data_IF_856493625138
#
_entry.id   IF_856493625138
#
_cell.length_a   1.000
_cell.length_b   1.000
_cell.length_c   1.000
_cell.angle_alpha   90.00
_cell.angle_beta   90.00
_cell.angle_gamma   90.00
#
_symmetry.space_group_name_H-M   'P 1'
#
loop_
_entity.id
_entity.type
_entity.pdbx_description
1 polymer ?
#
# COMPACT_ATOMS: atom_id res chain seq x y z
N UNK A 1 -13.78 40.75 7.68
CA UNK A 1 -14.71 40.63 6.92
C UNK A 1 -14.92 39.00 7.65
N UNK A 2 -15.60 38.67 7.76
CA UNK A 2 -16.38 37.26 8.77
C UNK A 2 -16.79 36.43 7.68
N UNK A 3 -16.36 35.56 7.38
CA UNK A 3 -16.33 34.40 6.14
C UNK A 3 -17.26 33.09 7.49
N UNK A 4 -18.51 33.20 7.39
CA UNK A 4 -19.09 32.22 8.47
C UNK A 4 -19.64 31.14 7.37
N UNK A 5 -18.57 30.08 7.90
CA UNK A 5 -19.38 28.95 7.39
C UNK A 5 -20.10 28.30 8.01
N UNK A 6 -21.34 28.10 7.99
CA UNK A 6 -22.19 27.58 8.98
C UNK A 6 -22.47 25.77 8.94
N UNK A 7 -21.66 24.98 9.69
CA UNK A 7 -21.89 23.67 9.40
C UNK A 7 -23.22 23.12 9.58
N UNK A 8 -24.24 22.46 8.20
CA UNK A 8 -25.67 22.42 8.44
C UNK A 8 -25.36 20.37 9.42
N UNK A 9 -25.27 20.39 11.14
CA UNK A 9 -25.39 19.04 11.39
C UNK A 9 -26.61 18.58 11.21
N UNK A 10 -26.80 17.51 10.28
CA UNK A 10 -27.76 16.56 9.75
C UNK A 10 -28.34 15.38 11.48
N UNK A 11 -29.38 15.88 11.74
CA UNK A 11 -29.39 14.69 12.93
C UNK A 11 -30.47 13.94 12.23
N UNK A 12 -29.77 12.87 12.19
CA UNK A 12 -31.03 11.36 11.69
C UNK A 12 -31.36 10.68 13.14
N UNK A 13 -33.40 11.64 13.45
CA UNK A 13 -33.69 10.85 13.80
C UNK A 13 -34.57 9.46 13.02
N UNK A 14 -34.12 8.22 13.55
CA UNK A 14 -34.81 6.83 12.89
C UNK A 14 -36.00 7.01 13.57
N UNK A 15 -37.36 7.31 13.40
CA UNK A 15 -38.59 6.70 13.76
C UNK A 15 -39.20 5.70 12.92
N UNK A 16 -38.76 4.59 14.50
CA UNK A 16 -39.86 3.47 13.54
C UNK A 16 -41.09 3.31 13.73
N UNK A 17 -42.43 3.54 12.82
CA UNK A 17 -43.69 3.62 12.54
C UNK A 17 -43.74 2.10 12.36
N UNK A 18 -44.48 1.31 13.46
CA UNK A 18 -45.34 0.52 12.85
C UNK A 18 -46.72 0.32 13.05
N UNK A 19 -47.19 0.24 11.59
CA UNK A 19 -48.40 0.19 10.95
C UNK A 19 -49.40 -1.04 11.30
N UNK A 20 -50.42 -0.65 11.72
CA UNK A 20 -51.42 -1.52 11.74
C UNK A 20 -52.36 -1.68 10.76
N UNK A 21 -52.35 -2.41 9.81
CA UNK A 21 -53.78 -2.58 8.86
C UNK A 21 -55.49 -2.67 8.85
N UNK A 22 -56.07 -2.67 8.78
CA UNK A 22 -57.19 -3.10 8.36
C UNK A 22 -57.48 -2.98 6.63
N UNK A 23 -57.75 -4.30 6.53
CA UNK A 23 -58.31 -4.56 5.19
C UNK A 23 -59.86 -4.15 5.12
N UNK A 24 -60.04 -3.56 4.29
CA UNK A 24 -61.97 -3.78 3.69
C UNK A 24 -61.46 -3.72 1.83
N UNK A 25 -61.88 -4.30 0.73
CA UNK A 25 -62.12 -4.45 -0.09
C UNK A 25 -62.98 -3.68 -0.96
N UNK A 26 -62.64 -3.07 -1.78
CA UNK A 26 -64.10 -2.40 -2.62
C UNK A 26 -62.87 -2.46 -3.93
N UNK A 27 -63.73 -2.88 -5.47
CA UNK A 27 -63.55 -3.18 -6.22
C UNK A 27 -64.20 -1.58 -7.37
N UNK A 28 -63.39 -0.99 -7.18
CA UNK A 28 -64.06 0.54 -8.09
C UNK A 28 -62.66 0.86 -9.51
N UNK A 29 -62.83 0.94 -10.47
CA UNK A 29 -62.19 0.93 -11.54
C UNK A 29 -60.96 2.90 -11.17
N UNK A 30 -59.61 2.28 -11.80
CA UNK A 30 -58.89 3.67 -11.58
C UNK A 30 -59.22 4.91 -11.83
N UNK A 31 -60.37 5.40 -11.31
CA UNK A 31 -60.21 7.17 -11.56
C UNK A 31 -59.16 7.64 -10.91
N UNK A 32 -58.09 8.54 -11.35
CA UNK A 32 -56.82 9.45 -10.91
C UNK A 32 -57.88 10.79 -10.24
N UNK A 33 -57.66 10.86 -9.00
CA UNK A 33 -58.40 11.55 -7.79
C UNK A 33 -58.43 13.14 -8.26
N UNK A 34 -58.95 13.10 -9.55
CA UNK A 34 -59.76 14.31 -9.71
C UNK A 34 -59.84 15.74 -8.62
N UNK A 35 -60.53 15.42 -7.32
CA UNK A 35 -60.37 16.49 -6.41
C UNK A 35 -59.06 17.07 -5.42
N UNK A 36 -57.81 16.73 -5.47
CA UNK A 36 -57.02 17.21 -4.79
C UNK A 36 -56.22 18.27 -5.03
N UNK A 37 -56.35 18.54 -6.26
CA UNK A 37 -55.13 19.57 -6.60
C UNK A 37 -55.91 21.06 -6.54
N UNK A 38 -56.23 21.47 -6.00
CA UNK A 38 -57.43 22.63 -5.80
C UNK A 38 -56.20 23.54 -5.32
N UNK A 39 -56.86 25.15 -5.64
CA UNK A 39 -55.67 26.48 -5.39
C UNK A 39 -55.68 26.12 -3.78
N UNK A 40 -56.54 26.15 -2.70
CA UNK A 40 -56.17 25.74 -1.38
C UNK A 40 -55.26 25.11 -1.53
N UNK A 41 -55.33 23.48 -1.84
CA UNK A 41 -54.00 22.72 -1.68
C UNK A 41 -53.11 23.28 -2.01
N UNK A 42 -53.19 24.20 -3.36
CA UNK A 42 -51.71 24.75 -3.86
C UNK A 42 -50.85 25.95 -2.71
N UNK A 43 -52.07 26.37 -2.22
CA UNK A 43 -51.43 27.52 -0.94
C UNK A 43 -51.00 26.81 0.19
N UNK A 44 -51.88 25.45 0.43
CA UNK A 44 -51.32 25.15 1.67
C UNK A 44 -50.01 24.12 1.88
N UNK A 45 -49.80 23.44 0.81
CA UNK A 45 -48.83 22.87 0.62
C UNK A 45 -47.20 23.86 0.28
N UNK A 46 -47.22 24.72 -0.52
CA UNK A 46 -46.71 26.10 -0.55
C UNK A 46 -46.14 26.30 1.17
N UNK A 47 -47.31 26.62 1.21
CA UNK A 47 -47.28 27.04 3.44
C UNK A 47 -46.34 26.32 3.95
N UNK A 48 -46.79 24.84 3.79
CA UNK A 48 -46.08 24.23 4.37
C UNK A 48 -44.51 23.88 4.14
N UNK A 49 -44.14 24.02 3.33
CA UNK A 49 -42.85 24.30 2.27
C UNK A 49 -42.38 25.23 2.95
N UNK A 50 -42.58 25.93 2.64
CA UNK A 50 -41.94 27.71 3.24
C UNK A 50 -41.87 27.56 4.76
N UNK A 51 -42.94 27.67 5.26
CA UNK A 51 -42.88 27.59 6.91
C UNK A 51 -41.71 26.81 7.47
N UNK A 52 -41.57 25.25 6.66
CA UNK A 52 -40.62 24.02 7.61
C UNK A 52 -38.75 24.54 6.50
N UNK A 53 -38.75 25.02 5.50
CA UNK A 53 -37.56 25.09 4.91
C UNK A 53 -36.13 25.40 5.27
N UNK A 54 -36.77 26.35 6.84
CA UNK A 54 -35.20 26.34 7.67
C UNK A 54 -35.27 25.62 8.81
N UNK A 55 -36.45 25.12 9.32
CA UNK A 55 -36.82 24.53 10.58
C UNK A 55 -36.63 22.85 10.51
N UNK A 56 -37.65 22.23 9.31
CA UNK A 56 -37.27 20.89 9.21
C UNK A 56 -37.45 20.38 7.46
N UNK A 57 -36.26 20.49 7.21
CA UNK A 57 -36.19 20.17 5.41
C UNK A 57 -36.72 19.10 5.08
N UNK A 58 -37.23 17.81 5.76
CA UNK A 58 -38.00 17.18 5.70
C UNK A 58 -39.56 17.22 5.19
N UNK A 59 -39.92 17.93 6.28
CA UNK A 59 -41.54 18.12 6.24
C UNK A 59 -41.82 19.42 4.74
N UNK A 60 -40.34 20.10 4.90
CA UNK A 60 -40.95 20.88 3.81
C UNK A 60 -40.31 20.24 2.30
N UNK A 61 -39.26 19.37 2.54
CA UNK A 61 -39.19 18.00 1.13
C UNK A 61 -40.92 17.40 0.92
N UNK A 62 -41.30 16.81 1.87
CA UNK A 62 -42.30 16.19 1.96
C UNK A 62 -43.53 17.13 1.09
N UNK A 63 -43.74 18.40 1.79
CA UNK A 63 -44.99 19.52 1.08
C UNK A 63 -44.34 19.56 -0.36
N UNK A 64 -43.08 20.07 -0.47
CA UNK A 64 -42.43 19.89 -1.85
C UNK A 64 -43.15 18.96 -3.31
N UNK A 65 -42.87 17.55 -2.69
CA UNK A 65 -43.20 16.87 -3.27
C UNK A 65 -44.48 16.65 -3.69
N UNK A 66 -45.70 16.83 -2.95
CA UNK A 66 -46.85 17.20 -2.72
C UNK A 66 -47.24 18.12 -3.81
N UNK A 67 -46.80 18.94 -3.54
CA UNK A 67 -46.94 20.52 -4.57
C UNK A 67 -46.51 20.09 -6.18
N UNK A 68 -45.30 19.69 -6.48
CA UNK A 68 -44.97 18.84 -7.56
C UNK A 68 -45.53 17.55 -7.76
N UNK A 69 -46.48 16.97 -7.09
CA UNK A 69 -47.14 15.87 -7.67
C UNK A 69 -48.67 16.18 -8.54
N UNK A 70 -49.50 17.71 -8.21
CA UNK A 70 -50.36 18.33 -8.66
C UNK A 70 -50.60 19.43 -9.86
N UNK A 71 -48.43 20.07 -9.52
CA UNK A 71 -48.50 21.31 -10.31
C UNK A 71 -47.34 21.10 -10.71
N UNK A 72 -46.68 20.41 -10.88
CA UNK A 72 -45.73 20.21 -11.38
C UNK A 72 -45.12 20.52 -13.00
N UNK A 73 -46.05 20.27 -13.59
CA UNK A 73 -46.46 20.72 -14.64
C UNK A 73 -46.74 22.56 -15.76
N UNK A 74 -47.13 23.04 -14.54
CA UNK A 74 -46.71 24.40 -14.55
C UNK A 74 -45.41 25.04 -14.32
N UNK A 75 -45.42 26.24 -15.43
CA UNK A 75 -44.22 26.96 -15.85
C UNK A 75 -43.89 28.21 -15.01
N UNK A 76 -43.79 28.13 -13.22
CA UNK A 76 -44.02 29.61 -12.39
C UNK A 76 -42.75 29.33 -11.60
N UNK A 77 -42.85 30.35 -11.07
CA UNK A 77 -41.61 30.66 -10.49
C UNK A 77 -41.52 29.71 -9.30
N UNK A 78 -42.73 29.15 -8.51
CA UNK A 78 -42.62 28.59 -7.41
C UNK A 78 -42.49 27.01 -7.89
N UNK A 79 -43.24 26.97 -8.68
CA UNK A 79 -42.93 25.35 -9.31
C UNK A 79 -41.48 25.19 -9.56
N UNK A 80 -40.66 26.18 -10.36
CA UNK A 80 -39.24 26.24 -10.28
C UNK A 80 -38.54 26.14 -9.26
N UNK A 81 -38.74 26.82 -7.97
CA UNK A 81 -38.20 26.89 -6.80
C UNK A 81 -37.99 25.62 -6.13
N UNK A 82 -39.29 25.14 -5.89
CA UNK A 82 -39.65 23.79 -5.43
C UNK A 82 -39.28 22.90 -6.12
N UNK A 83 -39.36 22.69 -7.16
CA UNK A 83 -38.08 21.44 -7.78
C UNK A 83 -36.70 21.76 -7.74
N UNK A 84 -36.00 22.86 -7.53
CA UNK A 84 -34.76 22.82 -7.01
C UNK A 84 -34.76 22.69 -6.01
N UNK A 85 -35.31 22.88 -4.74
CA UNK A 85 -35.10 22.11 -3.47
C UNK A 85 -34.93 20.52 -3.17
N UNK A 86 -36.01 20.40 -3.94
CA UNK A 86 -36.62 19.10 -3.91
C UNK A 86 -35.32 18.06 -4.61
N UNK A 87 -34.88 18.35 -5.71
CA UNK A 87 -33.54 17.57 -6.12
C UNK A 87 -32.49 18.14 -5.22
N UNK A 88 -32.26 19.33 -4.94
CA UNK A 88 -31.53 19.47 -4.15
C UNK A 88 -31.41 18.83 -2.79
N UNK A 89 -32.43 18.62 -2.09
CA UNK A 89 -33.00 17.58 -0.86
C UNK A 89 -32.61 15.85 -1.19
N UNK A 90 -32.76 15.43 -2.12
CA UNK A 90 -32.85 14.51 -2.18
C UNK A 90 -31.23 14.08 -2.78
N UNK A 91 -30.24 14.69 -3.60
CA UNK A 91 -29.43 14.77 -3.78
C UNK A 91 -28.06 14.48 -2.79
N UNK A 92 -28.57 15.57 -1.75
CA UNK A 92 -28.02 15.94 -0.60
C UNK A 92 -28.50 14.39 0.62
N UNK A 93 -29.27 14.25 0.95
CA UNK A 93 -29.76 12.52 1.66
C UNK A 93 -29.13 11.31 0.94
N UNK A 94 -28.85 10.99 -0.45
CA UNK A 94 -28.70 9.89 -1.59
C UNK A 94 -27.04 9.97 -0.95
N UNK A 95 -26.64 11.45 -0.66
CA UNK A 95 -24.54 11.56 -0.70
C UNK A 95 -24.71 11.07 1.05
N UNK A 96 -25.57 11.42 1.79
CA UNK A 96 -25.33 11.45 3.18
C UNK A 96 -25.74 10.33 3.45
N UNK A 97 -26.44 9.29 3.11
CA UNK A 97 -27.10 7.81 2.91
C UNK A 97 -25.87 6.80 1.95
N UNK A 98 -24.96 6.89 1.48
CA UNK A 98 -23.86 6.55 0.72
C UNK A 98 -22.87 6.87 1.54
N UNK A 99 -22.33 8.24 2.20
CA UNK A 99 -21.23 8.43 3.28
C UNK A 99 -21.59 7.57 4.72
N UNK A 100 -22.79 7.38 5.18
CA UNK A 100 -23.30 6.40 6.42
C UNK A 100 -22.96 5.06 5.53
N UNK A 101 -23.09 5.04 4.71
CA UNK A 101 -23.18 3.16 4.41
C UNK A 101 -21.53 2.65 4.20
N UNK A 102 -20.92 4.12 3.47
CA UNK A 102 -19.60 3.47 3.43
C UNK A 102 -18.73 3.42 4.52
N UNK A 103 -19.27 4.24 5.47
CA UNK A 103 -18.51 4.62 7.10
C UNK A 103 -19.00 3.49 8.32
N UNK A 104 -20.47 2.92 7.87
CA UNK A 104 -20.63 1.42 8.36
C UNK A 104 -19.88 0.08 8.59
N UNK A 105 -19.75 0.72 6.67
CA UNK A 105 -18.88 -1.25 5.99
C UNK A 105 -17.80 -1.14 6.25
N UNK A 106 -16.90 -0.18 6.36
CA UNK A 106 -15.85 0.52 6.87
C UNK A 106 -15.45 -0.22 8.67
N UNK A 107 -16.64 0.79 9.31
CA UNK A 107 -16.37 -0.15 10.72
C UNK A 107 -16.38 -1.63 10.77
N UNK A 108 -17.34 -2.04 10.27
CA UNK A 108 -17.44 -3.35 10.08
C UNK A 108 -16.63 -4.22 9.37
N UNK A 109 -15.66 -3.26 9.18
CA UNK A 109 -14.26 -4.32 8.32
C UNK A 109 -14.97 -4.99 7.00
N UNK A 110 -15.69 -4.39 6.65
CA UNK A 110 -16.55 -5.21 5.38
C UNK A 110 -15.87 -4.09 4.01
N UNK A 111 -14.45 -4.47 3.83
CA UNK A 111 -13.73 -3.70 3.13
C UNK A 111 -14.06 -3.58 1.76
N UNK A 112 -14.44 -4.84 1.38
CA UNK A 112 -14.23 -5.44 -0.48
C UNK A 112 -15.98 -4.84 -0.67
N UNK A 113 -16.72 -4.72 0.24
CA UNK A 113 -18.02 -3.54 0.16
C UNK A 113 -17.64 -2.05 0.36
N UNK A 114 -17.02 -1.71 1.23
CA UNK A 114 -16.74 -0.56 1.76
C UNK A 114 -15.81 0.39 0.30
N UNK A 115 -15.20 -0.79 0.03
CA UNK A 115 -13.97 0.21 -1.17
C UNK A 115 -14.86 0.59 -2.81
N UNK A 116 -15.37 0.37 -3.15
CA UNK A 116 -16.59 0.84 -4.21
C UNK A 116 -17.53 1.75 -3.67
N UNK A 117 -17.56 1.83 -2.72
CA UNK A 117 -18.55 3.04 -2.18
C UNK A 117 -18.01 4.47 -2.08
N UNK A 118 -16.62 3.80 -1.43
CA UNK A 118 -15.84 5.08 -1.26
C UNK A 118 -15.05 5.78 -2.33
N UNK A 119 -15.23 5.08 -3.95
CA UNK A 119 -14.72 5.30 -5.00
C UNK A 119 -15.71 6.23 -5.54
N UNK A 120 -17.12 5.35 -5.33
CA UNK A 120 -18.08 6.38 -5.79
C UNK A 120 -18.28 7.82 -5.09
N UNK A 121 -18.35 7.56 -3.42
CA UNK A 121 -18.21 9.44 -2.94
C UNK A 121 -16.69 10.28 -3.25
N UNK A 122 -15.69 9.46 -3.77
CA UNK A 122 -14.48 10.19 -4.04
C UNK A 122 -14.52 10.94 -5.70
N UNK A 123 -15.37 10.29 -6.59
CA UNK A 123 -15.77 10.79 -8.02
C UNK A 123 -16.40 11.82 -7.51
N UNK A 124 -17.35 12.18 -6.37
CA UNK A 124 -18.16 13.73 -6.51
C UNK A 124 -16.91 14.19 -5.56
N UNK A 125 -16.51 14.08 -4.52
CA UNK A 125 -15.10 14.39 -3.30
C UNK A 125 -14.03 14.09 -3.74
N UNK A 126 -13.52 14.88 -4.79
CA UNK A 126 -12.16 14.26 -5.31
C UNK A 126 -10.93 15.03 -4.05
N UNK A 127 -11.23 15.32 -3.50
CA UNK A 127 -10.51 16.32 -2.50
C UNK A 127 -10.60 15.89 -0.73
N UNK A 128 -11.55 15.07 -0.91
CA UNK A 128 -12.24 14.30 0.50
C UNK A 128 -10.82 13.38 1.02
N UNK A 129 -10.16 14.25 1.74
CA UNK A 129 -9.06 13.35 2.39
C UNK A 129 -9.37 12.09 3.16
N UNK A 130 -10.25 12.63 4.58
CA UNK A 130 -10.86 11.62 5.47
C UNK A 130 -11.41 10.25 4.25
N UNK A 131 -12.25 10.50 3.58
CA UNK A 131 -12.68 9.21 2.95
C UNK A 131 -11.69 8.60 1.54
N UNK A 132 -10.71 9.42 1.42
CA UNK A 132 -9.44 8.80 0.53
C UNK A 132 -9.00 7.94 1.18
N UNK A 133 -8.31 8.15 2.79
CA UNK A 133 -7.32 7.49 3.54
C UNK A 133 -8.62 6.08 4.02
N UNK A 134 -9.75 6.29 4.10
CA UNK A 134 -10.39 5.13 4.46
C UNK A 134 -10.82 4.39 3.33
N UNK A 135 -10.89 4.65 2.15
CA UNK A 135 -11.16 3.95 0.94
C UNK A 135 -9.69 3.45 0.68
N UNK A 136 -8.63 3.77 0.72
CA UNK A 136 -7.19 3.21 0.83
C UNK A 136 -6.98 2.17 1.67
N UNK A 137 -7.34 2.13 2.74
CA UNK A 137 -7.26 1.51 3.68
C UNK A 137 -8.45 -0.11 3.71
N UNK A 138 -9.45 0.46 2.89
CA UNK A 138 -10.56 -0.38 2.46
C UNK A 138 -9.94 -1.27 1.34
N UNK A 139 -9.24 -0.57 0.48
CA UNK A 139 -8.19 -1.61 -0.93
C UNK A 139 -7.41 -2.35 -0.29
N UNK A 140 -6.72 -2.20 0.89
CA UNK A 140 -5.84 -2.87 1.32
C UNK A 140 -6.54 -4.17 2.27
N UNK A 141 -7.63 -4.20 3.06
CA UNK A 141 -8.61 -4.83 3.54
C UNK A 141 -8.89 -6.18 2.31
N UNK A 142 -9.32 -5.38 0.84
CA UNK A 142 -10.12 -6.48 0.68
C UNK A 142 -8.98 -6.99 -0.62
N UNK A 143 -8.05 -6.59 -0.73
CA UNK A 143 -6.82 -7.39 -1.64
C UNK A 143 -5.98 -8.32 -1.05
N UNK A 144 -5.89 -7.72 0.80
CA UNK A 144 -5.40 -9.02 1.73
C UNK A 144 -6.43 -9.99 2.17
N UNK A 145 -7.67 -10.17 1.35
CA UNK A 145 -8.17 -11.20 1.15
C UNK A 145 -8.43 -11.64 0.31
N UNK A 146 -7.90 -11.50 -0.44
CA UNK A 146 -7.92 -12.00 -2.15
C UNK A 146 -8.37 -11.39 -2.97
N UNK A 147 -9.08 -10.35 -3.43
CA UNK A 147 -9.55 -9.35 -4.08
C UNK A 147 -8.88 -8.99 -5.01
N UNK A 148 -7.69 -9.37 -5.54
CA UNK A 148 -6.77 -8.85 -6.37
C UNK A 148 -7.07 -8.04 -7.08
N UNK A 149 -8.24 -8.32 -8.48
CA UNK A 149 -8.45 -7.37 -9.48
C UNK A 149 -9.05 -5.96 -8.79
N UNK A 150 -8.75 -5.50 -7.33
CA UNK A 150 -8.87 -4.17 -7.22
C UNK A 150 -8.03 -3.31 -7.49
N UNK A 151 -6.80 -4.14 -7.26
CA UNK A 151 -5.45 -3.50 -6.72
C UNK A 151 -5.00 -2.46 -8.35
N UNK A 152 -5.41 -2.11 -9.67
CA UNK A 152 -5.32 -1.08 -10.10
C UNK A 152 -5.71 0.11 -9.35
N UNK A 153 -7.11 -0.09 -9.09
CA UNK A 153 -7.97 1.04 -8.67
C UNK A 153 -7.34 1.36 -7.13
N UNK A 154 -7.16 0.17 -6.47
CA UNK A 154 -6.83 0.92 -4.49
C UNK A 154 -5.06 1.36 -4.94
N UNK A 155 -4.24 0.72 -5.85
CA UNK A 155 -3.12 1.60 -5.76
C UNK A 155 -3.12 2.94 -6.53
N UNK A 156 -4.05 3.63 -7.13
CA UNK A 156 -4.19 4.84 -7.76
C UNK A 156 -5.13 5.70 -6.52
N UNK A 157 -5.96 4.97 -5.56
CA UNK A 157 -6.51 6.14 -4.35
C UNK A 157 -4.91 6.04 -3.34
N UNK A 158 -4.28 4.73 -3.41
CA UNK A 158 -3.43 5.25 -2.37
C UNK A 158 -2.12 6.05 -2.65
N UNK A 159 -1.56 6.13 -3.98
CA UNK A 159 -1.04 6.83 -4.59
C UNK A 159 -1.05 8.34 -4.39
N UNK A 160 -2.64 8.72 -4.91
CA UNK A 160 -3.11 9.64 -4.48
C UNK A 160 -3.01 10.32 -3.24
N UNK A 161 -3.57 9.61 -2.18
CA UNK A 161 -3.52 9.89 -1.19
C UNK A 161 -2.52 9.95 -0.38
N UNK A 162 -1.26 9.23 -0.55
CA UNK A 162 0.61 9.69 -0.02
C UNK A 162 0.43 10.88 -0.65
N UNK A 163 0.43 11.50 -2.00
CA UNK A 163 0.63 12.47 -2.39
C UNK A 163 -0.02 13.57 -1.51
N UNK A 164 -1.24 13.60 -0.81
CA UNK A 164 -1.83 14.61 -0.49
C UNK A 164 -1.27 14.79 0.66
N UNK A 165 -1.10 13.58 1.54
CA UNK A 165 -0.33 13.73 2.59
C UNK A 165 1.10 14.79 2.64
N UNK A 166 1.98 14.00 1.89
CA UNK A 166 3.21 14.41 1.53
C UNK A 166 3.24 15.71 1.01
N UNK A 167 2.18 16.37 0.53
CA UNK A 167 2.26 18.20 0.21
C UNK A 167 1.59 18.50 1.44
N UNK A 168 1.43 18.09 2.16
CA UNK A 168 1.08 19.03 4.29
C UNK A 168 -0.18 18.00 4.45
N UNK A 169 -1.67 18.11 3.24
CA UNK A 169 -2.88 18.22 3.71
C UNK A 169 -3.18 17.21 5.31
N UNK A 170 -4.09 17.62 5.46
CA UNK A 170 -4.74 16.34 6.66
C UNK A 170 -6.16 16.49 6.89
N UNK A 171 -6.78 15.56 7.05
CA UNK A 171 -7.95 15.56 7.12
C UNK A 171 -9.08 16.59 7.97
N UNK A 172 -10.02 16.68 7.55
CA UNK A 172 -10.52 18.08 7.71
C UNK A 172 -11.10 17.70 9.33
N UNK A 173 -10.78 18.89 9.99
CA UNK A 173 -11.36 18.11 11.52
C UNK A 173 -10.64 17.20 12.34
N UNK A 174 -9.39 16.65 12.10
CA UNK A 174 -8.74 15.51 12.52
C UNK A 174 -8.24 16.02 13.74
N UNK A 175 -8.46 15.83 15.08
CA UNK A 175 -7.49 16.29 16.32
C UNK A 175 -6.22 15.32 16.64
N UNK A 176 -6.26 13.89 16.13
CA UNK A 176 -5.37 13.02 15.99
C UNK A 176 -4.86 12.13 14.80
N UNK A 177 -4.40 13.32 13.97
CA UNK A 177 -4.37 12.64 12.57
C UNK A 177 -2.17 12.51 12.95
N UNK A 178 -1.51 11.33 12.50
CA UNK A 178 -0.82 11.08 12.74
C UNK A 178 -0.50 10.63 11.21
N UNK A 179 0.38 11.53 10.76
CA UNK A 179 1.31 11.39 9.21
C UNK A 179 1.73 10.57 8.87
N UNK A 180 2.91 10.22 10.22
CA UNK A 180 3.95 8.90 9.77
C UNK A 180 3.51 7.79 9.74
N UNK A 181 2.28 7.40 10.54
CA UNK A 181 1.68 6.54 10.87
C UNK A 181 1.03 6.14 9.38
N UNK A 182 0.39 7.15 8.97
CA UNK A 182 -0.46 7.29 7.88
C UNK A 182 0.60 6.85 6.39
N UNK A 183 1.73 7.79 6.05
CA UNK A 183 2.34 7.32 5.35
C UNK A 183 3.13 5.99 5.42
N UNK A 184 3.59 5.46 6.47
CA UNK A 184 4.35 4.22 6.60
C UNK A 184 3.30 2.92 5.92
N UNK A 185 1.39 3.11 6.53
CA UNK A 185 1.08 1.87 6.21
C UNK A 185 0.57 2.39 4.58
N UNK A 186 0.39 3.79 3.82
CA UNK A 186 -0.03 3.67 2.71
C UNK A 186 1.29 3.31 1.80
N UNK A 187 2.47 3.22 2.43
CA UNK A 187 3.58 2.36 1.57
C UNK A 187 3.73 1.06 1.40
N UNK A 188 3.48 0.48 2.58
CA UNK A 188 2.91 -1.12 3.23
C UNK A 188 1.95 -1.33 1.64
N UNK A 189 1.06 -0.78 2.02
CA UNK A 189 -0.61 -1.12 1.30
C UNK A 189 0.12 -1.36 -0.34
N UNK A 190 1.13 0.25 -1.02
CA UNK A 190 1.60 -0.10 -2.18
C UNK A 190 2.59 -1.32 -2.72
N UNK A 191 3.75 -1.04 -1.33
CA UNK A 191 4.45 -2.48 -1.65
C UNK A 191 3.69 -3.90 -1.68
N UNK A 192 2.89 -4.20 -1.12
CA UNK A 192 1.60 -5.27 -1.07
C UNK A 192 1.38 -5.40 -2.50
N UNK A 193 0.95 -4.41 -3.30
CA UNK A 193 0.10 -4.49 -4.69
C UNK A 193 1.04 -4.47 -5.14
N UNK A 194 2.42 -4.29 -5.47
CA UNK A 194 3.26 -4.23 -6.31
C UNK A 194 3.81 -5.83 -6.21
N UNK A 195 4.46 -6.13 -4.76
CA UNK A 195 4.43 -7.83 -5.01
C UNK A 195 2.87 -8.54 -5.81
N UNK A 196 2.20 -8.53 -5.64
CA UNK A 196 0.76 -8.96 -6.26
C UNK A 196 1.04 -8.77 -7.36
N UNK A 197 1.65 -7.66 -8.15
CA UNK A 197 1.48 -7.40 -9.65
C UNK A 197 2.78 -7.94 -9.90
N UNK A 198 3.12 -8.87 -9.53
CA UNK A 198 4.83 -9.10 -9.83
C UNK A 198 5.87 -7.77 -10.63
N UNK A 199 5.52 -7.22 -9.40
CA UNK A 199 6.60 -5.69 -9.77
C UNK A 199 7.52 -5.74 -8.59
N UNK A 200 8.23 -6.62 -8.31
CA UNK A 200 9.60 -6.42 -7.39
C UNK A 200 10.31 -5.19 -6.75
N UNK A 201 10.46 -4.65 -8.20
CA UNK A 201 11.34 -3.48 -7.51
C UNK A 201 10.82 -2.08 -7.04
N UNK A 202 9.36 -2.05 -7.69
CA UNK A 202 8.42 -1.53 -7.17
C UNK A 202 8.02 -1.22 -5.59
N UNK A 203 7.70 -3.02 -5.44
CA UNK A 203 7.38 -3.24 -4.40
C UNK A 203 8.63 -2.82 -3.35
N UNK A 204 9.63 -3.37 -3.15
CA UNK A 204 11.20 -3.41 -3.00
C UNK A 204 11.40 -1.76 -2.38
N UNK A 205 10.67 -0.83 -2.77
CA UNK A 205 11.15 0.92 -3.16
C UNK A 205 9.74 1.54 -1.82
N UNK A 206 8.55 0.92 -2.05
CA UNK A 206 7.41 1.15 -0.87
C UNK A 206 7.61 0.46 0.23
N UNK A 207 7.90 -0.93 0.31
CA UNK A 207 8.23 -1.10 1.47
C UNK A 207 9.36 -1.07 2.55
N UNK A 208 10.55 -0.37 1.59
CA UNK A 208 11.92 -0.06 2.35
C UNK A 208 11.23 1.33 2.73
N UNK A 209 10.28 2.73 2.16
CA UNK A 209 9.75 3.47 2.91
C UNK A 209 8.74 3.16 4.00
N UNK A 210 8.18 2.15 3.82
CA UNK A 210 7.26 1.74 5.23
C UNK A 210 7.55 1.23 6.31
N UNK A 211 9.10 0.57 6.21
CA UNK A 211 9.68 0.20 7.39
C UNK A 211 10.38 1.42 7.56
N UNK A 212 10.36 2.86 7.04
CA UNK A 212 11.44 4.06 7.83
C UNK A 212 10.64 4.66 8.36
N UNK A 213 8.96 4.62 8.10
CA UNK A 213 7.81 5.45 9.19
C UNK A 213 7.69 4.57 10.06
N UNK A 214 7.28 5.40 11.37
CA UNK A 214 6.80 5.15 12.63
C UNK A 214 5.26 4.11 12.34
N UNK A 215 5.00 3.44 13.31
CA UNK A 215 3.86 3.16 13.13
C UNK A 215 3.98 1.34 13.10
N UNK A 216 2.40 0.61 12.82
CA UNK A 216 2.33 -0.77 12.05
C UNK A 216 3.69 -1.42 11.36
N UNK A 217 3.71 -0.40 10.33
CA UNK A 217 4.59 -1.65 8.99
C UNK A 217 6.09 -1.41 9.51
N UNK A 218 6.54 -0.85 10.46
CA UNK A 218 7.98 -0.99 10.80
C UNK A 218 7.90 -2.10 11.91
N UNK A 219 7.02 -2.16 12.27
CA UNK A 219 7.15 -3.54 13.34
C UNK A 219 6.56 -4.83 12.47
N UNK A 220 6.11 -4.59 11.90
CA UNK A 220 4.98 -5.69 11.03
C UNK A 220 6.19 -6.87 11.06
N UNK A 221 6.43 -8.12 10.85
CA UNK A 221 7.01 -8.73 10.52
C UNK A 221 6.78 -9.09 9.12
N UNK A 222 5.52 -9.03 8.30
CA UNK A 222 5.08 -9.50 6.67
C UNK A 222 5.89 -8.02 6.17
N UNK A 223 6.16 -6.89 6.34
CA UNK A 223 6.67 -5.82 5.61
C UNK A 223 8.05 -6.66 5.38
N UNK A 224 8.91 -6.97 6.20
CA UNK A 224 10.33 -7.03 6.27
C UNK A 224 10.05 -8.73 5.50
N UNK A 225 9.44 -9.81 5.58
CA UNK A 225 9.60 -10.68 5.06
C UNK A 225 8.95 -10.57 3.52
N UNK A 226 8.56 -9.46 3.08
CA UNK A 226 8.12 -9.12 1.71
C UNK A 226 9.06 -8.29 1.31
N UNK A 227 9.94 -7.55 1.84
CA UNK A 227 11.23 -7.00 1.50
C UNK A 227 12.53 -8.23 0.77
N UNK A 228 12.26 -9.05 1.79
CA UNK A 228 13.11 -10.22 0.97
C UNK A 228 12.71 -11.06 0.19
N UNK A 229 11.55 -11.42 -0.35
CA UNK A 229 10.89 -11.92 -1.54
C UNK A 229 11.31 -10.34 -2.25
N UNK A 230 11.16 -9.35 -2.61
CA UNK A 230 11.13 -8.52 -3.03
C UNK A 230 13.17 -8.33 -3.80
N UNK A 231 13.88 -8.48 -2.97
CA UNK A 231 15.41 -8.67 -3.22
C UNK A 231 15.62 -9.55 -3.92
N UNK A 232 14.92 -11.12 -3.23
CA UNK A 232 15.09 -11.86 -4.17
C UNK A 232 15.07 -12.08 -5.47
N UNK A 233 13.44 -11.42 -5.82
CA UNK A 233 13.18 -11.46 -7.51
C UNK A 233 13.38 -10.09 -8.10
N UNK A 234 13.73 -9.00 -7.58
CA UNK A 234 14.42 -8.46 -8.45
C UNK A 234 15.43 -7.82 -8.33
N UNK A 235 16.53 -8.46 -7.64
CA UNK A 235 17.82 -8.69 -8.08
C UNK A 235 18.46 -10.24 -8.15
N UNK A 236 18.20 -10.72 -7.01
CA UNK A 236 18.91 -12.46 -6.59
C UNK A 236 18.91 -13.32 -7.90
N UNK A 237 17.52 -13.58 -8.53
CA UNK A 237 17.30 -14.44 -9.65
C UNK A 237 17.91 -13.90 -10.52
N UNK A 238 17.41 -12.81 -11.38
CA UNK A 238 18.01 -12.58 -12.40
C UNK A 238 19.42 -12.56 -12.08
N UNK A 239 20.58 -12.15 -11.06
CA UNK A 239 21.58 -11.90 -10.93
C UNK A 239 22.49 -13.50 -10.82
N UNK A 240 21.82 -14.16 -9.90
CA UNK A 240 21.57 -15.47 -10.24
C UNK A 240 21.92 -16.64 -11.27
N UNK A 241 21.12 -16.13 -12.02
CA UNK A 241 20.80 -16.49 -13.77
C UNK A 241 22.09 -15.90 -14.37
N UNK A 242 22.42 -14.54 -14.48
CA UNK A 242 23.27 -14.43 -14.95
C UNK A 242 24.51 -15.27 -14.72
N UNK A 243 24.94 -14.82 -13.59
CA UNK A 243 26.39 -15.66 -12.88
C UNK A 243 26.40 -17.26 -13.72
N UNK A 244 25.57 -17.71 -13.30
CA UNK A 244 25.50 -19.26 -13.97
C UNK A 244 26.09 -18.95 -15.52
N UNK A 245 25.31 -18.32 -15.75
CA UNK A 245 24.90 -18.44 -17.48
C UNK A 245 26.40 -17.86 -18.22
N UNK A 246 26.92 -16.79 -17.22
CA UNK A 246 28.56 -16.52 -17.75
C UNK A 246 29.18 -17.25 -17.13
N UNK A 247 29.84 -17.81 -16.01
CA UNK A 247 30.70 -17.73 -15.07
C UNK A 247 30.97 -19.39 -14.90
N UNK A 248 29.76 -19.99 -15.12
CA UNK A 248 30.00 -21.68 -14.67
C UNK A 248 30.72 -22.68 -15.21
N UNK A 249 31.64 -23.44 -15.00
CA UNK A 249 32.79 -23.92 -15.74
C UNK A 249 33.43 -23.23 -16.65
N UNK A 250 33.96 -21.84 -16.13
CA UNK A 250 35.03 -21.14 -16.85
C UNK A 250 35.53 -20.79 -16.00
N UNK A 251 37.23 -20.55 -16.19
CA UNK A 251 37.96 -19.99 -15.46
C UNK A 251 38.31 -18.64 -14.24
N UNK A 252 38.42 -18.88 -13.06
CA UNK A 252 38.02 -17.75 -12.23
C UNK A 252 38.98 -16.23 -12.94
N UNK A 253 38.12 -15.55 -13.00
CA UNK A 253 38.55 -13.80 -13.51
C UNK A 253 37.71 -12.86 -12.52
N UNK A 254 38.87 -11.52 -12.52
CA UNK A 254 38.02 -10.94 -11.83
C UNK A 254 36.84 -10.35 -11.66
N UNK A 255 36.42 -10.34 -13.32
CA UNK A 255 34.52 -10.08 -13.47
C UNK A 255 33.71 -10.99 -12.95
N UNK A 256 34.38 -12.33 -12.93
CA UNK A 256 33.69 -13.73 -11.85
C UNK A 256 33.75 -13.19 -10.24
N UNK A 257 34.52 -13.00 -10.13
CA UNK A 257 34.82 -12.38 -8.50
C UNK A 257 33.60 -11.07 -8.31
N UNK A 258 34.05 -10.33 -8.82
CA UNK A 258 32.93 -8.91 -8.95
C UNK A 258 31.30 -9.36 -8.57
N UNK A 259 30.52 -10.16 -9.87
CA UNK A 259 29.86 -10.63 -10.00
C UNK A 259 29.40 -11.12 -8.91
N UNK A 260 30.31 -12.09 -8.43
CA UNK A 260 29.74 -12.88 -6.84
C UNK A 260 29.52 -11.96 -5.74
N UNK A 261 30.77 -10.81 -5.35
CA UNK A 261 30.74 -10.03 -4.54
C UNK A 261 29.18 -9.30 -4.41
N UNK A 262 28.80 -8.86 -5.79
CA UNK A 262 27.44 -8.23 -5.98
C UNK A 262 26.42 -9.12 -5.23
N UNK A 263 26.41 -10.27 -5.85
CA UNK A 263 25.11 -10.94 -5.47
C UNK A 263 25.60 -11.25 -4.22
N UNK A 264 26.62 -11.53 -3.90
CA UNK A 264 26.51 -11.46 -2.29
C UNK A 264 26.17 -10.38 -1.20
N UNK A 265 25.84 -9.01 -1.81
CA UNK A 265 25.77 -8.00 -0.98
C UNK A 265 23.77 -8.43 -1.15
N UNK A 266 23.40 -8.63 -2.14
CA UNK A 266 21.77 -8.95 -2.35
C UNK A 266 21.88 -9.77 -1.42
N UNK A 267 22.22 -11.33 -1.38
CA UNK A 267 22.12 -12.20 -0.43
C UNK A 267 21.72 -11.42 0.98
N UNK A 268 22.92 -10.63 1.56
CA UNK A 268 22.99 -9.99 2.72
C UNK A 268 21.77 -9.01 2.75
N UNK A 269 21.51 -8.61 2.51
CA UNK A 269 19.93 -8.07 2.69
C UNK A 269 19.00 -8.92 2.59
N UNK A 270 18.44 -10.02 2.05
CA UNK A 270 17.69 -10.88 1.93
C UNK A 270 17.67 -11.37 3.52
N UNK A 271 19.22 -11.69 3.85
CA UNK A 271 19.47 -12.23 5.34
C UNK A 271 19.00 -10.97 6.53
N UNK A 272 19.11 -9.78 6.20
CA UNK A 272 18.81 -8.73 6.79
C UNK A 272 17.56 -8.69 7.00
N UNK A 273 16.92 -8.95 5.75
CA UNK A 273 15.53 -8.88 6.06
C UNK A 273 14.34 -9.93 6.49
N UNK A 274 14.76 -11.13 6.43
CA UNK A 274 14.06 -12.49 7.32
C UNK A 274 14.86 -12.54 8.39
N UNK A 275 16.20 -11.71 9.15
CA UNK A 275 16.42 -11.45 10.16
C UNK A 275 15.37 -11.17 11.10
N UNK A 276 15.26 -9.60 10.53
CA UNK A 276 14.04 -8.75 10.86
C UNK A 276 12.87 -9.48 10.94
N UNK A 277 12.29 -10.39 9.65
CA UNK A 277 10.86 -10.18 9.73
C UNK A 277 10.88 -11.59 11.08
N UNK A 278 11.69 -12.47 11.16
CA UNK A 278 11.56 -13.49 12.66
C UNK A 278 11.34 -12.75 13.88
N UNK A 279 12.88 -11.67 13.66
CA UNK A 279 13.18 -10.66 14.95
C UNK A 279 11.66 -9.81 15.42
N UNK A 280 11.03 -9.63 14.77
CA UNK A 280 9.81 -8.91 14.88
C UNK A 280 8.45 -10.01 15.30
N UNK A 281 8.26 -10.84 14.82
CA UNK A 281 7.71 -12.14 14.88
C UNK A 281 7.91 -12.68 16.19
N UNK A 282 9.02 -13.29 16.62
CA UNK A 282 9.26 -13.38 17.94
C UNK A 282 8.56 -12.08 19.02
N UNK A 283 8.74 -10.92 18.85
CA UNK A 283 8.38 -9.82 19.68
C UNK A 283 6.91 -9.66 19.59
N UNK A 284 6.44 -10.04 18.66
CA UNK A 284 4.99 -9.64 18.67
C UNK A 284 4.32 -10.69 19.75
N UNK A 285 4.67 -12.51 19.04
CA UNK A 285 4.07 -13.46 20.27
C UNK A 285 2.95 -13.41 19.15
N UNK A 286 2.44 -12.86 17.99
CA UNK A 286 1.09 -13.38 17.49
C UNK A 286 0.93 -14.77 16.75
N UNK A 287 -0.10 -15.26 17.18
CA UNK A 287 -0.37 -16.78 16.35
C UNK A 287 -0.27 -16.65 14.58
N UNK A 288 -0.67 -15.37 14.06
CA UNK A 288 -1.04 -15.74 12.52
C UNK A 288 0.91 -15.21 12.11
N UNK A 289 1.72 -15.49 12.84
CA UNK A 289 2.88 -15.66 12.39
C UNK A 289 3.59 -16.80 12.14
N UNK A 290 3.30 -17.48 13.22
CA UNK A 290 3.88 -18.87 13.99
C UNK A 290 4.44 -19.93 12.54
N UNK A 291 3.34 -19.78 11.30
CA UNK A 291 3.54 -21.23 9.96
C UNK A 291 4.83 -19.99 9.38
N UNK A 292 4.49 -18.41 9.11
CA UNK A 292 5.50 -18.09 8.23
C UNK A 292 6.54 -18.24 8.62
N UNK A 293 6.83 -17.93 10.27
CA UNK A 293 8.19 -17.63 10.89
C UNK A 293 8.95 -18.94 10.88
N UNK A 294 8.69 -19.52 10.60
CA UNK A 294 8.70 -21.86 10.13
C UNK A 294 9.65 -21.24 9.05
N UNK A 295 8.63 -20.88 7.91
CA UNK A 295 9.04 -20.48 6.43
C UNK A 295 10.32 -19.84 6.11
N UNK A 296 10.28 -18.61 7.15
CA UNK A 296 10.98 -17.27 6.90
C UNK A 296 12.59 -17.89 7.56
N UNK A 297 12.66 -18.79 8.88
CA UNK A 297 13.69 -19.16 9.41
C UNK A 297 14.12 -20.32 8.39
N UNK A 298 13.56 -21.16 7.73
CA UNK A 298 13.65 -21.71 7.00
C UNK A 298 14.76 -21.27 5.78
N UNK A 299 13.79 -20.54 5.10
CA UNK A 299 14.54 -19.44 3.77
C UNK A 299 15.84 -18.86 4.17
N UNK A 300 15.99 -18.01 5.92
CA UNK A 300 17.12 -17.62 6.10
C UNK A 300 18.43 -18.48 6.53
N UNK A 301 17.77 -19.15 6.90
CA UNK A 301 19.25 -20.70 7.68
C UNK A 301 19.55 -20.97 6.59
N UNK A 302 18.78 -21.44 5.07
CA UNK A 302 19.36 -21.41 3.47
C UNK A 302 20.83 -20.32 3.31
N UNK A 303 20.43 -19.23 3.16
CA UNK A 303 21.17 -18.20 2.64
C UNK A 303 22.02 -18.37 3.63
N UNK A 304 21.82 -17.57 5.38
CA UNK A 304 22.56 -17.70 5.91
C UNK A 304 24.08 -18.73 5.87
N UNK A 305 23.95 -20.01 5.57
CA UNK A 305 24.67 -21.08 5.30
C UNK A 305 25.45 -20.76 3.78
N UNK A 306 24.40 -20.93 3.42
CA UNK A 306 25.80 -20.35 1.61
C UNK A 306 26.59 -19.19 1.85
N UNK A 307 26.15 -18.21 3.00
CA UNK A 307 27.06 -17.39 2.94
C UNK A 307 28.88 -17.25 4.22
N UNK A 308 27.77 -18.56 5.00
CA UNK A 308 28.73 -18.83 6.18
C UNK A 308 29.23 -20.43 6.26
N UNK A 309 29.90 -20.84 4.93
CA UNK A 309 30.43 -22.32 5.04
C UNK A 309 29.36 -23.05 5.66
N UNK A 310 28.53 -23.03 5.00
CA UNK A 310 27.00 -23.93 5.46
C UNK A 310 27.33 -24.21 7.16
N UNK A 311 27.22 -23.03 7.78
CA UNK A 311 26.99 -22.93 9.48
C UNK A 311 26.10 -22.12 9.65
N UNK A 312 25.68 -22.21 10.69
CA UNK A 312 24.66 -20.97 11.32
C UNK A 312 25.79 -20.41 12.77
N UNK A 313 26.54 -20.60 13.28
CA UNK A 313 27.18 -20.18 13.97
C UNK A 313 26.75 -18.65 14.03
N UNK A 314 26.15 -17.96 14.94
CA UNK A 314 25.81 -16.52 14.85
C UNK A 314 24.93 -16.14 14.01
N UNK A 315 23.90 -17.16 13.53
CA UNK A 315 22.74 -16.57 13.04
C UNK A 315 21.30 -16.68 14.29
N UNK A 316 21.80 -16.72 15.47
CA UNK A 316 20.47 -16.57 16.16
C UNK A 316 21.05 -14.94 16.78
N UNK A 317 22.35 -14.64 16.94
CA UNK A 317 23.57 -13.16 17.43
C UNK A 317 22.98 -12.37 16.41
N UNK A 318 22.86 -12.51 14.89
CA UNK A 318 21.95 -11.65 14.02
C UNK A 318 20.89 -11.57 14.20
N UNK A 319 19.72 -12.04 14.69
CA UNK A 319 18.54 -12.26 14.44
C UNK A 319 18.32 -11.10 15.92
N UNK A 320 18.55 -11.67 16.71
CA UNK A 320 18.75 -11.02 18.25
C UNK A 320 19.04 -8.98 17.83
N UNK A 321 19.96 -8.92 16.93
CA UNK A 321 20.94 -8.01 16.78
C UNK A 321 19.92 -7.09 15.70
N UNK A 322 19.43 -7.26 14.76
CA UNK A 322 19.26 -6.94 13.50
C UNK A 322 18.29 -5.78 13.60
N UNK A 323 17.17 -5.63 14.23
CA UNK A 323 16.19 -4.86 14.77
C UNK A 323 16.98 -3.45 15.09
N UNK A 324 18.33 -3.36 15.91
CA UNK A 324 18.86 -2.23 16.43
C UNK A 324 19.96 -1.66 15.31
N UNK A 325 19.76 -2.26 13.97
CA UNK A 325 20.98 -2.30 13.28
C UNK A 325 20.12 -1.10 12.09
N UNK A 326 20.12 0.18 11.43
CA UNK A 326 20.07 0.45 10.46
C UNK A 326 19.15 -0.10 9.40
N UNK A 327 18.16 0.23 8.60
CA UNK A 327 17.66 -1.01 7.45
C UNK A 327 18.85 -0.30 6.22
N UNK A 328 19.48 -1.60 5.63
CA UNK A 328 20.36 -1.69 4.54
C UNK A 328 19.26 -0.88 3.42
N UNK A 329 20.09 0.09 2.51
CA UNK A 329 19.60 0.95 1.07
C UNK A 329 18.84 -0.61 0.29
N UNK A 330 17.72 -0.11 -0.15
CA UNK A 330 17.06 -0.95 -0.98
C UNK A 330 17.86 -1.13 -2.50
N UNK A 331 18.96 -0.04 -2.46
CA UNK A 331 19.64 0.28 -3.90
C UNK A 331 20.62 -0.70 -3.80
N UNK A 332 21.25 -1.69 -5.02
CA UNK A 332 21.84 -2.69 -4.62
C UNK A 332 23.44 -1.55 -5.31
N UNK A 333 24.65 -1.27 -5.02
CA UNK A 333 25.65 -0.75 -5.09
C UNK A 333 26.27 -1.32 -6.44
N UNK A 334 26.31 -0.82 -7.44
CA UNK A 334 27.44 -1.19 -8.98
C UNK A 334 27.90 -1.34 -8.24
N UNK A 335 29.36 -2.52 -8.80
CA UNK A 335 30.56 -2.54 -8.71
C UNK A 335 31.43 -1.03 -9.52
N UNK A 336 32.43 -0.61 -8.90
CA UNK A 336 33.04 0.44 -9.42
C UNK A 336 33.60 -0.08 -10.89
N UNK A 337 33.92 0.55 -11.99
CA UNK A 337 34.29 0.02 -12.90
C UNK A 337 35.57 -0.16 -12.95
N UNK A 338 35.77 -2.14 -13.05
CA UNK A 338 37.23 -1.78 -13.01
C UNK A 338 38.49 -1.36 -14.12
N UNK A 339 39.50 -0.59 -13.67
CA UNK A 339 40.25 0.23 -14.37
C UNK A 339 40.42 -0.62 -15.57
N UNK A 340 40.12 0.10 -16.90
CA UNK A 340 40.95 -0.69 -18.06
C UNK A 340 42.56 -1.08 -18.11
N UNK A 341 43.44 -1.79 -17.86
CA UNK A 341 44.79 -1.95 -18.17
C UNK A 341 45.12 -1.34 -19.08
N UNK A 342 45.52 0.36 -18.93
CA UNK A 342 46.00 0.88 -20.14
C UNK A 342 47.55 0.34 -20.50
N UNK A 343 46.88 -0.42 -22.17
CA UNK A 343 47.91 -0.69 -22.29
C UNK A 343 49.31 0.01 -22.70
N UNK A 344 50.53 0.07 -21.47
CA UNK A 344 51.72 -0.02 -22.01
C UNK A 344 52.70 0.37 -23.09
N UNK A 345 52.74 1.63 -23.84
CA UNK A 345 53.43 0.83 -25.40
C UNK A 345 54.69 0.54 -24.68
N UNK A 346 54.44 -0.77 -25.87
CA UNK A 346 55.91 -1.46 -26.00
C UNK A 346 56.71 -0.99 -26.84
N UNK A 347 57.82 -0.17 -26.13
CA UNK A 347 59.25 0.51 -26.53
C UNK A 347 60.31 -0.35 -26.05
N UNK A 348 60.78 -0.94 -27.77
CA UNK A 348 61.94 -1.90 -27.30
C UNK A 348 63.27 -0.63 -27.23
N UNK A 349 64.05 -1.82 -26.51
CA UNK A 349 65.76 -2.45 -26.98
C UNK A 349 66.28 -0.99 -26.79
N UNK A 350 67.74 -0.99 -26.56
CA UNK A 350 69.24 -1.32 -26.37
C UNK A 350 70.01 -0.33 -25.56
N UNK A 351 70.80 -1.04 -24.75
CA UNK A 351 72.27 -0.21 -24.40
C UNK A 351 72.71 -1.18 -23.22
N UNK A 352 73.76 -1.52 -23.28
CA UNK A 352 75.29 -1.89 -22.31
C UNK A 352 75.11 -1.42 -20.94
N UNK A 353 76.05 -2.46 -20.10
CA UNK A 353 76.34 -2.36 -18.96
C UNK A 353 77.78 -1.61 -19.16
N UNK A 354 78.19 -0.68 -17.77
CA UNK A 354 79.03 -1.93 -16.91
C UNK A 354 79.05 -1.40 -14.87
N UNK A 355 78.32 -2.30 -14.16
CA UNK A 355 79.30 -2.30 -12.91
C UNK A 355 79.67 -1.33 -11.81
N UNK A 356 79.15 -1.24 -10.81
CA UNK A 356 79.60 -1.78 -9.28
C UNK A 356 78.71 -1.53 -8.53
N UNK A 357 79.16 -2.46 -6.96
CA UNK A 357 79.12 -2.23 -5.72
C UNK A 357 77.58 -2.41 -4.83
N UNK A 358 77.65 -3.47 -3.83
CA UNK A 358 77.20 -4.01 -3.27
C UNK A 358 77.28 -3.61 -1.94
N UNK A 359 77.16 -3.69 -0.55
CA UNK A 359 75.95 -4.40 -0.17
C UNK A 359 75.02 -4.11 1.10
N UNK A 360 73.43 -3.87 1.20
CA UNK A 360 73.03 -4.31 2.58
C UNK A 360 71.56 -4.87 2.88
N UNK A 361 72.06 -5.92 3.44
CA UNK A 361 70.62 -6.92 3.92
C UNK A 361 69.39 -6.25 4.50
N UNK A 362 68.55 -6.70 4.55
CA UNK A 362 67.26 -7.24 5.15
C UNK A 362 66.22 -8.32 5.16
N UNK A 363 66.38 -9.70 5.63
CA UNK A 363 65.71 -10.01 6.30
C UNK A 363 64.02 -10.85 5.83
N UNK A 364 64.20 -11.60 5.34
CA UNK A 364 62.92 -12.85 4.88
C UNK A 364 62.39 -13.14 6.00
N UNK A 365 60.94 -12.54 6.52
CA UNK A 365 59.68 -14.00 6.79
C UNK A 365 58.18 -13.64 6.58
N UNK A 366 57.52 -14.66 6.42
CA UNK A 366 56.93 -15.64 5.44
C UNK A 366 55.61 -14.88 4.95
N UNK A 367 55.00 -15.35 3.76
CA UNK A 367 53.81 -15.52 3.20
C UNK A 367 52.82 -16.28 3.84
N UNK A 368 51.55 -15.38 4.11
CA UNK A 368 50.72 -15.80 5.41
C UNK A 368 49.94 -16.63 4.11
N UNK A 369 49.78 -17.48 3.80
CA UNK A 369 48.60 -18.10 2.85
C UNK A 369 47.02 -17.94 3.36
N UNK A 370 46.66 -16.54 1.80
CA UNK A 370 45.16 -16.87 2.14
C UNK A 370 44.18 -18.02 1.45
N UNK A 371 43.22 -18.32 2.57
CA UNK A 371 42.99 -19.93 1.27
C UNK A 371 42.43 -19.70 0.62
N UNK A 372 42.75 -19.96 -0.34
CA UNK A 372 41.29 -20.22 -2.10
C UNK A 372 40.03 -20.09 -1.87
N UNK A 373 39.18 -19.62 -2.23
CA UNK A 373 38.03 -19.93 -1.94
C UNK A 373 37.70 -21.30 -2.81
N UNK A 374 37.12 -22.31 -2.27
CA UNK A 374 36.39 -23.21 -2.72
C UNK A 374 35.18 -23.19 -3.22
N UNK A 375 35.85 -23.07 -5.34
CA UNK A 375 34.15 -23.04 -5.92
C UNK A 375 33.22 -24.07 -5.35
N UNK A 376 32.35 -24.14 -4.54
CA UNK A 376 31.15 -25.07 -4.46
C UNK A 376 30.44 -25.04 -5.47
N UNK A 377 30.05 -26.13 -6.62
CA UNK A 377 28.88 -25.63 -7.58
C UNK A 377 27.86 -24.94 -6.61
N UNK A 378 27.24 -23.82 -7.03
CA UNK A 378 26.20 -23.45 -6.82
C UNK A 378 24.97 -24.06 -6.85
N UNK A 379 24.73 -25.05 -5.13
CA UNK A 379 23.30 -25.41 -5.45
C UNK A 379 22.57 -24.17 -4.77
N UNK A 380 21.32 -24.13 -5.82
CA UNK A 380 20.32 -22.83 -5.79
C UNK A 380 19.36 -23.85 -4.53
N UNK A 381 19.45 -22.54 -3.26
CA UNK A 381 18.55 -22.79 -2.12
C UNK A 381 16.57 -23.46 -3.19
N UNK A 382 16.52 -24.39 -2.64
CA UNK A 382 15.32 -24.89 -3.49
C UNK A 382 14.20 -23.88 -3.22
N UNK A 383 13.47 -23.25 -4.50
CA UNK A 383 12.95 -22.01 -4.09
C UNK A 383 11.47 -22.39 -4.74
N UNK A 384 11.25 -23.25 -5.86
CA UNK A 384 10.55 -23.06 -6.99
C UNK A 384 8.82 -23.66 -6.74
N UNK A 385 8.36 -23.60 -5.08
CA UNK A 385 7.33 -24.17 -4.87
C UNK A 385 6.32 -22.92 -4.27
N UNK A 386 6.59 -21.80 -4.40
CA UNK A 386 5.88 -21.26 -3.14
C UNK A 386 4.91 -20.63 -4.41
N UNK A 387 5.12 -20.12 -5.25
CA UNK A 387 4.34 -19.39 -6.28
C UNK A 387 2.54 -19.90 -6.17
N UNK A 388 2.25 -21.12 -5.66
CA UNK A 388 1.17 -21.80 -6.04
C UNK A 388 0.36 -22.82 -4.90
N UNK A 389 0.65 -21.62 -3.76
CA UNK A 389 0.00 -21.58 -2.55
C UNK A 389 -0.74 -20.34 -2.17
N UNK A 390 -0.74 -19.05 -2.91
CA UNK A 390 -2.15 -18.25 -2.35
C UNK A 390 -3.05 -18.35 -3.64
N UNK A 391 -3.99 -18.88 -2.84
CA UNK A 391 -5.36 -19.41 -3.44
C UNK A 391 -6.32 -18.82 -1.91
#
# INVERSE_FOLDING_TARGET
MKNSIKTFALAVLLAVLALSTPAQESSGSQQAPSGKCTEEFKQQTYNRFTSNLKTNQQVAYEAGKEYLSCFGNENDQYVNYIRRFVTAYEQATQKAELRSRFQQLYQQQKYAEAFPLGKQILAEEPDNLSVMIATAWSGLGAVTAGQDAIIPDAAAIARKTLQEIEAGKAPQGATNFNKDETLGWLNYALGIYAVKQNNPREALNYLYKAAQYEGFAKKDPQTYALLALAYQQAYYEPMAKEYRDKYQGQPESPEQQAALAQLNQVIDRIIDAYARAIAYANASGEARYQQRKVEWTNQLTAFYKFRNNDSTTGLDQLIASVTTKPLPSPTIPTPAPTPTPTSQPSGGTTGASPAAANPAAQQSVPASASPKPQSSPIKQPMMRKMASNRS
#
